data_IF_777223918299
#
_entry.id   IF_777223918299
#
_cell.length_a   1.000
_cell.length_b   1.000
_cell.length_c   1.000
_cell.angle_alpha   90.00
_cell.angle_beta   90.00
_cell.angle_gamma   90.00
#
_symmetry.space_group_name_H-M   'P 1'
#
loop_
_entity.id
_entity.type
_entity.pdbx_description
1 polymer ?
#
# COMPACT_ATOMS: atom_id res chain seq x y z
N UNK A 1 18.25 15.07 -46.25
CA UNK A 1 18.01 15.63 -44.97
C UNK A 1 16.97 14.79 -44.40
N UNK A 2 16.09 13.77 -45.29
CA UNK A 2 15.56 13.13 -44.57
C UNK A 2 15.79 11.65 -43.77
N UNK A 3 16.97 11.10 -43.97
CA UNK A 3 17.33 9.93 -43.71
C UNK A 3 18.22 10.30 -42.19
N UNK A 4 18.94 11.49 -41.48
CA UNK A 4 19.16 12.04 -40.39
C UNK A 4 18.16 12.11 -39.58
N UNK A 5 16.88 12.80 -40.20
CA UNK A 5 15.61 11.95 -39.07
C UNK A 5 15.44 11.09 -38.81
N UNK A 6 15.10 10.09 -39.73
CA UNK A 6 14.99 8.54 -39.46
C UNK A 6 15.61 8.19 -38.35
N UNK A 7 17.19 8.16 -38.51
CA UNK A 7 18.40 8.08 -37.55
C UNK A 7 18.21 8.58 -36.52
N UNK A 8 17.94 10.11 -36.29
CA UNK A 8 17.40 10.44 -34.62
C UNK A 8 16.32 10.00 -34.06
N UNK A 9 15.42 9.72 -35.12
CA UNK A 9 14.13 8.89 -34.33
C UNK A 9 14.69 7.28 -33.63
N UNK A 10 15.50 6.65 -34.57
CA UNK A 10 15.92 5.28 -34.45
C UNK A 10 16.70 5.45 -33.25
N UNK A 11 17.62 6.18 -33.18
CA UNK A 11 18.60 6.19 -31.90
C UNK A 11 17.57 6.37 -30.56
N UNK A 12 16.77 7.81 -30.94
CA UNK A 12 15.97 8.07 -29.28
C UNK A 12 14.98 7.06 -29.27
N UNK A 13 14.46 5.96 -29.99
CA UNK A 13 13.64 5.06 -29.85
C UNK A 13 14.95 3.76 -29.15
N UNK A 14 15.70 3.77 -29.52
CA UNK A 14 16.35 2.72 -28.80
C UNK A 14 16.82 3.02 -27.44
N UNK A 15 17.29 4.44 -26.76
CA UNK A 15 17.22 5.07 -24.93
C UNK A 15 16.03 4.73 -24.41
N UNK A 16 15.08 5.32 -25.53
CA UNK A 16 13.75 4.74 -24.56
C UNK A 16 13.36 3.36 -24.31
N UNK A 17 13.92 2.50 -25.05
CA UNK A 17 13.27 0.78 -24.66
C UNK A 17 13.69 0.89 -22.93
N UNK A 18 12.48 0.58 -22.58
CA UNK A 18 12.27 0.03 -21.36
C UNK A 18 13.49 -1.35 -20.81
N UNK A 19 14.50 -0.93 -20.22
CA UNK A 19 15.79 -2.04 -20.19
C UNK A 19 14.92 -3.31 -19.92
N UNK A 20 15.42 -4.63 -20.05
CA UNK A 20 14.89 -6.08 -19.34
C UNK A 20 14.83 -5.86 -17.81
N UNK A 21 15.28 -5.57 -17.05
CA UNK A 21 15.36 -4.81 -15.49
C UNK A 21 14.02 -4.24 -15.35
N UNK A 22 13.64 -2.97 -16.00
CA UNK A 22 12.77 -2.23 -15.98
C UNK A 22 11.16 -3.51 -16.23
N UNK A 23 11.28 -4.23 -17.08
CA UNK A 23 10.22 -5.13 -17.20
C UNK A 23 10.25 -6.06 -15.93
N UNK A 24 11.08 -6.53 -15.53
CA UNK A 24 10.97 -7.08 -14.76
C UNK A 24 10.95 -7.11 -13.30
N UNK A 25 11.03 -5.41 -12.93
CA UNK A 25 10.83 -5.05 -11.78
C UNK A 25 9.26 -4.11 -12.08
N UNK A 26 8.61 -4.09 -13.02
CA UNK A 26 7.00 -3.72 -13.19
C UNK A 26 6.54 -4.84 -12.81
N UNK A 27 7.11 -6.05 -13.77
CA UNK A 27 6.68 -7.52 -13.44
C UNK A 27 6.68 -8.00 -12.17
N UNK A 28 7.63 -7.74 -11.42
CA UNK A 28 7.49 -7.95 -9.69
C UNK A 28 6.48 -7.11 -9.15
N UNK A 29 6.15 -5.95 -9.91
CA UNK A 29 5.63 -4.95 -9.08
C UNK A 29 3.92 -5.29 -9.40
N UNK A 30 4.07 -5.96 -10.75
CA UNK A 30 2.12 -6.24 -10.98
C UNK A 30 1.87 -7.03 -10.23
N UNK A 31 2.91 -8.39 -10.64
CA UNK A 31 2.68 -9.80 -9.48
C UNK A 31 2.49 -9.77 -8.08
N UNK A 32 2.88 -8.70 -7.51
CA UNK A 32 2.64 -8.04 -5.87
C UNK A 32 1.36 -7.54 -5.75
N UNK A 33 1.39 -6.71 -6.57
CA UNK A 33 0.35 -5.41 -6.10
C UNK A 33 -1.12 -6.28 -6.54
N UNK A 34 -1.49 -7.05 -7.40
CA UNK A 34 -2.72 -7.77 -7.36
C UNK A 34 -2.69 -8.80 -6.51
N UNK A 35 -1.81 -8.98 -6.13
CA UNK A 35 -1.95 -10.04 -4.53
C UNK A 35 -2.35 -9.33 -3.22
N UNK A 36 -1.42 -8.04 -3.10
CA UNK A 36 -1.73 -7.02 -1.70
C UNK A 36 -2.86 -6.42 -1.74
N UNK A 37 -3.53 -5.64 -2.91
CA UNK A 37 -4.86 -5.48 -2.91
C UNK A 37 -5.53 -6.27 -2.47
N UNK A 38 -6.14 -7.44 -3.00
CA UNK A 38 -6.48 -8.60 -2.77
C UNK A 38 -6.29 -8.92 -1.17
N UNK A 39 -5.13 -8.94 -0.84
CA UNK A 39 -4.99 -9.15 1.13
C UNK A 39 -5.76 -8.00 1.74
N UNK A 40 -4.93 -7.13 1.24
CA UNK A 40 -5.66 -5.56 1.86
C UNK A 40 -7.42 -5.58 1.86
N UNK A 41 -7.79 -6.10 0.47
CA UNK A 41 -9.43 -6.37 0.57
C UNK A 41 -10.32 -7.30 1.69
N UNK A 42 -9.16 -8.29 2.35
CA UNK A 42 -10.31 -9.35 2.75
C UNK A 42 -10.06 -8.48 4.40
N UNK A 43 -8.88 -7.60 4.62
CA UNK A 43 -9.13 -7.48 6.00
C UNK A 43 -10.62 -6.47 6.56
N UNK A 44 -10.98 -7.01 7.05
CA UNK A 44 -12.28 -6.44 7.75
C UNK A 44 -12.22 -4.83 8.53
N UNK A 45 -13.12 -3.68 8.50
CA UNK A 45 -13.05 -2.74 9.26
C UNK A 45 -13.32 -2.70 10.37
N UNK A 46 -12.00 -2.05 10.90
CA UNK A 46 -12.04 -2.36 12.63
C UNK A 46 -13.15 -1.05 13.07
N UNK A 47 -14.32 -1.38 13.72
CA UNK A 47 -15.27 -0.58 14.20
C UNK A 47 -14.91 -0.90 16.13
N UNK A 48 -14.86 -0.03 16.78
CA UNK A 48 -14.82 -0.06 18.17
C UNK A 48 -16.43 -0.16 18.93
N UNK A 49 -16.26 -1.60 19.53
CA UNK A 49 -17.98 -1.53 20.03
C UNK A 49 -17.37 -1.45 21.63
N UNK A 50 -17.97 -1.05 22.48
CA UNK A 50 -17.47 -0.96 23.90
C UNK A 50 -18.41 -1.95 24.77
N UNK A 51 -19.55 -2.44 24.07
CA UNK A 51 -20.72 -3.62 24.82
C UNK A 51 -19.58 -5.08 24.28
N UNK A 52 -18.90 -5.42 22.69
CA UNK A 52 -18.96 -6.13 22.55
C UNK A 52 -17.29 -6.60 23.26
N UNK A 53 -16.54 -5.69 23.49
CA UNK A 53 -14.90 -5.81 24.23
C UNK A 53 -14.40 -6.12 22.62
N UNK A 54 -14.94 -5.26 21.39
CA UNK A 54 -13.96 -5.50 20.30
C UNK A 54 -13.03 -4.11 20.47
N UNK A 55 -11.62 -4.67 20.87
CA UNK A 55 -10.49 -3.91 21.15
C UNK A 55 -9.78 -4.23 19.83
N UNK A 56 -8.90 -3.39 19.74
CA UNK A 56 -7.62 -2.71 18.92
C UNK A 56 -7.20 -4.13 18.47
N UNK A 57 -6.58 -4.71 19.46
CA UNK A 57 -6.02 -5.76 19.72
C UNK A 57 -6.57 -6.89 19.36
N UNK A 58 -7.90 -7.35 19.79
CA UNK A 58 -8.71 -8.63 19.67
C UNK A 58 -8.85 -8.76 17.90
N UNK A 59 -9.18 -7.47 17.17
CA UNK A 59 -9.17 -7.24 16.18
C UNK A 59 -7.81 -7.71 15.57
N UNK A 60 -6.65 -7.12 15.69
CA UNK A 60 -5.70 -7.25 15.44
C UNK A 60 -5.05 -8.85 14.93
N UNK A 61 -5.07 -9.61 16.23
CA UNK A 61 -4.98 -10.80 16.20
C UNK A 61 -5.59 -12.05 15.70
N UNK A 62 -6.47 -11.67 14.79
CA UNK A 62 -7.77 -12.15 13.73
C UNK A 62 -6.84 -11.96 12.14
N UNK A 63 -5.53 -11.04 12.41
CA UNK A 63 -4.97 -10.66 11.22
C UNK A 63 -3.59 -10.64 11.51
N UNK A 64 -3.00 -11.11 12.79
CA UNK A 64 -1.46 -11.04 12.68
C UNK A 64 -0.99 -11.84 12.18
N UNK A 65 -0.76 -13.76 11.53
CA UNK A 65 -0.52 -14.14 10.58
C UNK A 65 -0.22 -13.45 9.39
N UNK A 66 -1.41 -12.67 8.88
CA UNK A 66 -1.16 -12.09 7.71
C UNK A 66 -0.64 -10.88 7.24
N UNK A 67 0.15 -9.75 8.51
CA UNK A 67 0.83 -9.22 8.84
C UNK A 67 2.43 -9.72 8.60
N UNK A 68 2.77 -11.30 9.21
CA UNK A 68 3.40 -11.88 9.41
C UNK A 68 3.95 -12.63 8.73
N UNK A 69 3.18 -13.16 7.69
CA UNK A 69 3.71 -14.36 6.61
C UNK A 69 3.21 -13.34 4.99
N UNK A 70 2.36 -12.95 4.94
CA UNK A 70 2.13 -12.50 3.48
C UNK A 70 2.25 -11.08 3.00
N UNK A 71 2.26 -10.32 4.29
CA UNK A 71 2.87 -8.60 4.59
C UNK A 71 4.29 -8.70 4.94
N UNK A 72 4.97 -10.08 5.26
CA UNK A 72 6.52 -10.00 5.83
C UNK A 72 7.75 -8.92 4.79
N UNK A 73 7.62 -9.41 3.62
CA UNK A 73 8.50 -8.38 2.42
C UNK A 73 7.74 -7.20 2.45
N UNK A 74 6.68 -6.71 3.01
CA UNK A 74 6.56 -5.20 2.78
C UNK A 74 7.03 -4.14 3.67
N UNK A 75 7.18 -2.87 3.55
CA UNK A 75 8.03 -2.11 4.65
C UNK A 75 6.28 -1.67 5.48
N UNK A 76 7.45 -1.63 6.92
CA UNK A 76 6.03 -1.14 8.43
C UNK A 76 5.29 0.22 7.62
N UNK A 77 5.93 1.18 7.22
CA UNK A 77 5.53 2.34 6.75
C UNK A 77 4.36 2.16 5.78
N UNK A 78 4.25 0.84 4.67
CA UNK A 78 2.99 0.64 4.17
C UNK A 78 1.98 -0.39 4.89
N UNK A 79 2.30 -1.28 5.84
CA UNK A 79 1.27 -2.24 6.94
C UNK A 79 0.63 -1.50 7.88
N UNK A 80 1.65 -0.15 8.17
CA UNK A 80 0.76 1.19 8.94
C UNK A 80 0.11 1.91 7.79
N UNK A 81 -0.07 1.98 7.13
CA UNK A 81 -0.54 3.07 6.27
C UNK A 81 -2.33 2.29 6.08
N UNK A 82 -1.71 0.71 5.66
CA UNK A 82 -3.40 -0.15 5.44
C UNK A 82 -3.82 -0.41 6.82
N UNK A 83 -3.67 -0.35 7.84
CA UNK A 83 -3.81 -0.72 9.22
C UNK A 83 -4.88 0.82 9.51
N UNK A 84 -3.83 2.21 9.23
CA UNK A 84 -5.08 3.56 9.43
C UNK A 84 -6.13 3.29 8.42
N UNK A 85 -6.26 2.64 7.28
CA UNK A 85 -7.14 2.78 6.05
C UNK A 85 -8.08 1.81 6.51
N UNK A 86 -7.92 1.01 7.64
CA UNK A 86 -8.83 -0.19 7.94
C UNK A 86 -9.88 -0.06 9.38
N UNK A 87 -9.31 1.53 9.74
CA UNK A 87 -10.40 2.01 10.75
C UNK A 87 -11.43 2.63 10.19
N UNK A 88 -12.23 2.66 11.31
CA UNK A 88 -13.81 3.01 10.73
C UNK A 88 -13.40 4.72 11.07
N UNK A 89 -14.55 5.37 10.13
CA UNK A 89 -14.51 6.94 10.13
C UNK A 89 -14.17 7.42 11.41
N UNK A 90 -15.21 6.88 12.65
CA UNK A 90 -14.88 7.22 14.07
C UNK A 90 -13.57 7.24 14.61
N UNK A 91 -13.10 5.94 14.19
CA UNK A 91 -12.08 5.60 15.08
C UNK A 91 -10.55 6.00 14.64
N UNK A 92 -10.89 6.47 13.25
CA UNK A 92 -9.47 7.40 12.74
C UNK A 92 -9.67 8.72 12.55
N UNK A 93 -11.13 9.70 13.31
CA UNK A 93 -10.90 10.76 13.82
C UNK A 93 -10.45 11.04 15.43
N UNK A 94 -10.77 9.51 16.69
CA UNK A 94 -10.37 9.43 17.54
C UNK A 94 -8.85 9.34 17.58
N UNK A 95 -8.16 8.75 16.64
CA UNK A 95 -6.86 8.55 16.57
C UNK A 95 -6.09 9.89 16.17
N UNK A 96 -6.93 10.50 15.13
CA UNK A 96 -6.21 11.70 14.92
C UNK A 96 -6.36 12.85 15.49
N UNK A 97 -7.50 12.70 16.34
CA UNK A 97 -7.47 14.00 17.66
C UNK A 97 -6.82 13.35 18.77
N UNK A 98 -6.05 12.38 18.59
CA UNK A 98 -4.85 12.01 20.60
C UNK A 98 -4.05 12.20 19.79
N UNK A 99 -3.33 11.94 18.63
CA UNK A 99 -1.98 12.14 18.15
C UNK A 99 -1.62 13.56 17.52
N UNK A 100 -2.48 14.24 16.94
CA UNK A 100 -2.21 15.68 16.31
C UNK A 100 -2.10 16.29 17.56
N UNK A 101 -1.52 17.36 17.79
CA UNK A 101 -1.84 18.50 19.12
C UNK A 101 -3.11 18.94 18.47
N UNK A 102 -4.30 19.04 18.85
CA UNK A 102 -5.25 19.69 18.55
C UNK A 102 -4.39 21.00 18.46
N UNK A 103 -4.73 21.67 17.00
CA UNK A 103 -3.86 23.18 17.19
C UNK A 103 -4.60 24.09 18.26
N UNK A 104 -3.81 24.39 19.12
CA UNK A 104 -4.03 25.27 20.12
C UNK A 104 -4.15 26.87 19.24
N UNK A 105 -5.45 27.44 19.08
CA UNK A 105 -5.45 28.42 17.83
C UNK A 105 -4.24 29.49 18.38
#
# INVERSE_FOLDING_TARGET
>A
MVDEYVDLKQMLQQHLKPSPLSYLTHQLAADGSQSVGHIAGNITEFLYDPHTHITFDYWYKRYEDLFSVDLAAQIDAWKVRLLLHKLGPAEHELYANFIFPKNSR
#
